data_IF_629170393232
#
_entry.id   IF_629170393232
#
_cell.length_a   1.000
_cell.length_b   1.000
_cell.length_c   1.000
_cell.angle_alpha   90.00
_cell.angle_beta   90.00
_cell.angle_gamma   90.00
#
_symmetry.space_group_name_H-M   'P 1'
#
loop_
_entity.id
_entity.type
_entity.pdbx_description
1 polymer ?
#
# COMPACT_ATOMS: atom_id res chain seq x y z
N UNK A 1 12.91 19.19 -8.51
CA UNK A 1 12.74 18.21 -6.97
C UNK A 1 11.76 17.61 -6.53
N UNK A 2 11.98 16.10 -7.14
CA UNK A 2 11.60 14.92 -6.86
C UNK A 2 11.81 14.69 -4.74
N UNK A 3 10.41 14.76 -4.54
CA UNK A 3 10.60 14.34 -3.63
C UNK A 3 10.53 13.10 -2.76
N UNK A 4 11.93 13.13 -2.85
CA UNK A 4 11.98 11.37 -2.72
C UNK A 4 11.77 11.36 -0.74
N UNK A 5 10.11 10.46 -1.04
CA UNK A 5 9.93 10.08 0.29
C UNK A 5 10.97 8.96 0.91
N UNK A 6 11.62 9.73 1.75
CA UNK A 6 12.50 8.74 2.58
C UNK A 6 11.55 7.91 3.35
N UNK A 7 11.11 6.70 3.35
CA UNK A 7 9.90 5.99 4.17
C UNK A 7 11.76 5.81 4.76
N UNK A 8 12.09 5.89 6.35
CA UNK A 8 13.08 5.69 7.13
C UNK A 8 13.12 3.99 6.96
N UNK A 9 12.07 3.42 6.87
CA UNK A 9 11.81 1.60 7.03
C UNK A 9 11.89 0.83 5.89
N UNK A 10 12.53 2.01 4.47
CA UNK A 10 12.31 1.03 3.13
C UNK A 10 12.68 -0.54 3.07
N UNK A 11 13.67 -0.65 3.95
CA UNK A 11 14.23 -2.10 3.74
C UNK A 11 12.95 -3.07 4.79
N UNK A 12 12.51 -2.39 5.41
CA UNK A 12 11.41 -3.30 6.60
C UNK A 12 10.27 -3.84 5.32
N UNK A 13 10.24 -5.31 5.62
CA UNK A 13 9.20 -6.38 4.90
C UNK A 13 7.87 -6.43 5.42
N UNK A 14 7.00 -5.84 4.93
CA UNK A 14 5.61 -6.27 5.29
C UNK A 14 4.95 -7.20 4.63
N UNK A 15 4.69 -7.68 5.78
CA UNK A 15 3.61 -9.34 5.06
C UNK A 15 2.05 -8.81 4.82
N UNK A 16 1.73 -8.67 4.05
CA UNK A 16 -0.29 -8.51 3.70
C UNK A 16 -0.54 -9.94 3.17
N UNK A 17 -1.97 -10.00 4.06
CA UNK A 17 -2.95 -11.19 3.10
C UNK A 17 -3.64 -10.35 1.79
N UNK A 18 -3.33 -10.65 0.79
CA UNK A 18 -4.24 -10.35 -0.09
C UNK A 18 -4.75 -11.63 -0.64
N UNK A 19 -5.79 -11.89 -1.45
CA UNK A 19 -6.72 -12.82 -2.19
C UNK A 19 -5.68 -12.39 -3.52
N UNK A 20 -5.75 -14.08 -4.02
CA UNK A 20 -4.59 -13.97 -5.71
C UNK A 20 -5.44 -12.75 -6.63
N UNK A 21 -6.47 -12.49 -6.55
CA UNK A 21 -6.59 -11.47 -7.74
C UNK A 21 -6.31 -10.08 -7.35
N UNK A 22 -6.42 -9.69 -5.88
CA UNK A 22 -5.91 -8.13 -5.76
C UNK A 22 -3.98 -8.37 -6.01
N UNK A 23 -3.18 -9.83 -5.30
CA UNK A 23 -1.74 -9.75 -5.88
C UNK A 23 -1.87 -9.73 -7.36
N UNK A 24 -2.13 -10.54 -8.14
CA UNK A 24 -2.33 -10.11 -9.30
C UNK A 24 -2.77 -8.39 -9.94
N UNK A 25 -3.63 -8.06 -9.40
CA UNK A 25 -3.84 -6.61 -9.81
C UNK A 25 -2.78 -5.47 -9.45
N UNK A 26 -1.95 -5.45 -8.03
CA UNK A 26 -1.13 -5.06 -7.73
C UNK A 26 0.41 -5.41 -8.65
N UNK A 27 0.27 -6.67 -9.04
CA UNK A 27 1.52 -6.91 -10.04
C UNK A 27 1.57 -6.66 -11.55
N UNK A 28 0.54 -5.54 -11.49
CA UNK A 28 0.02 -4.94 -13.07
C UNK A 28 -0.82 -5.64 -13.99
N UNK A 29 -1.48 -6.71 -13.21
CA UNK A 29 -2.41 -7.42 -14.08
C UNK A 29 -3.93 -6.65 -14.16
N UNK A 30 -4.10 -6.05 -15.17
CA UNK A 30 -5.55 -5.27 -15.49
C UNK A 30 -7.01 -6.44 -15.62
N UNK A 31 -7.58 -6.20 -14.65
CA UNK A 31 -8.76 -6.83 -14.57
C UNK A 31 -10.07 -6.04 -14.99
N UNK A 32 -10.15 -6.08 -16.64
CA UNK A 32 -11.16 -5.50 -17.41
C UNK A 32 -12.91 -5.64 -16.91
N UNK A 33 -13.25 -6.96 -16.17
CA UNK A 33 -14.10 -7.27 -16.28
C UNK A 33 -14.35 -6.51 -14.42
N UNK A 34 -13.19 -6.26 -13.62
CA UNK A 34 -13.04 -5.97 -12.40
C UNK A 34 -12.51 -4.91 -11.91
N UNK A 35 -13.00 -3.66 -12.19
CA UNK A 35 -11.68 -2.70 -11.61
C UNK A 35 -11.86 -2.43 -10.18
N UNK A 36 -12.83 -3.49 -9.38
CA UNK A 36 -13.16 -3.08 -8.12
C UNK A 36 -11.94 -3.80 -7.35
N UNK A 37 -11.17 -4.38 -8.04
CA UNK A 37 -10.44 -5.64 -7.47
C UNK A 37 -8.73 -5.22 -7.15
N UNK A 38 -8.70 -3.81 -7.98
CA UNK A 38 -6.94 -2.56 -8.01
C UNK A 38 -7.57 -1.92 -6.86
N UNK A 39 -8.37 -1.68 -7.01
CA UNK A 39 -9.36 -0.84 -5.77
C UNK A 39 -9.21 -1.05 -4.20
N UNK A 40 -9.77 -2.57 -3.91
CA UNK A 40 -9.46 -3.45 -2.80
C UNK A 40 -7.94 -3.74 -2.77
N UNK A 41 -7.57 -3.73 -3.41
CA UNK A 41 -6.25 -4.38 -3.23
C UNK A 41 -5.21 -3.48 -2.99
N UNK A 42 -5.31 -1.97 -3.48
CA UNK A 42 -4.74 -0.92 -3.16
C UNK A 42 -4.80 0.02 -1.71
N UNK A 43 -6.51 -0.54 -1.63
CA UNK A 43 -6.80 -0.02 0.28
C UNK A 43 -6.51 -0.84 0.96
N UNK A 44 -6.54 -2.08 1.12
CA UNK A 44 -5.76 -3.42 2.29
C UNK A 44 -4.09 -3.09 2.12
N UNK A 45 -3.54 -2.49 0.97
CA UNK A 45 -1.91 -2.23 1.33
C UNK A 45 -2.14 -1.14 2.35
N UNK A 46 -2.57 -0.30 1.30
CA UNK A 46 -2.83 1.68 2.60
C UNK A 46 -3.24 1.21 4.35
N UNK A 47 -4.11 0.58 4.23
CA UNK A 47 -4.62 -0.29 5.68
C UNK A 47 -3.82 -0.83 6.22
N UNK A 48 -2.98 -1.88 5.76
CA UNK A 48 -2.13 -2.12 6.46
C UNK A 48 -0.28 -1.63 6.17
N UNK A 49 -0.01 -0.35 5.87
CA UNK A 49 0.91 0.35 5.70
C UNK A 49 0.17 1.23 7.22
N UNK A 50 -0.63 2.28 6.92
CA UNK A 50 -1.29 2.84 8.29
C UNK A 50 -0.84 1.85 9.62
N UNK A 51 -1.70 0.52 9.60
CA UNK A 51 -1.57 -0.16 10.71
C UNK A 51 0.11 -0.58 11.28
N UNK A 52 0.52 -0.72 9.89
CA UNK A 52 1.41 -1.32 10.73
C UNK A 52 2.93 -0.03 10.83
N UNK A 53 3.06 0.57 10.38
CA UNK A 53 3.90 2.37 10.64
C UNK A 53 3.05 3.63 11.24
N UNK A 54 1.86 3.20 11.81
CA UNK A 54 1.27 3.87 12.27
C UNK A 54 0.73 5.73 11.61
N UNK A 55 0.91 5.44 10.30
CA UNK A 55 1.20 6.72 9.51
C UNK A 55 -0.18 7.95 9.71
N UNK A 56 -0.45 7.49 11.39
CA UNK A 56 -1.39 9.00 11.89
C UNK A 56 0.19 10.47 11.43
N UNK A 57 -0.15 10.94 10.58
CA UNK A 57 0.19 11.96 10.31
C UNK A 57 1.32 12.25 11.17
N UNK A 58 2.44 12.34 11.50
CA UNK A 58 3.58 13.40 12.38
C UNK A 58 3.28 14.79 11.82
N UNK A 59 2.71 15.10 11.84
CA UNK A 59 1.92 16.45 12.34
C UNK A 59 2.08 16.27 13.93
N UNK A 60 3.23 16.32 14.80
CA UNK A 60 3.56 17.08 16.02
C UNK A 60 4.87 16.84 15.73
N UNK A 61 5.33 18.17 15.22
CA UNK A 61 6.43 19.10 16.06
C UNK A 61 7.57 19.29 16.26
N UNK A 62 8.51 20.07 15.63
CA UNK A 62 8.87 20.91 16.50
C UNK A 62 9.32 21.80 15.32
#
# INVERSE_FOLDING_TARGET
MAATVKIPQGDDTMKVELTIKEAMALAGIKFHSNHNVEVSAKKKLQEALENQYGIEERRSVH
#
